data_IF_320825892435
#
_entry.id   IF_320825892435
#
_cell.length_a   1.000
_cell.length_b   1.000
_cell.length_c   1.000
_cell.angle_alpha   90.00
_cell.angle_beta   90.00
_cell.angle_gamma   90.00
#
_symmetry.space_group_name_H-M   'P 1'
#
loop_
_entity.id
_entity.type
_entity.pdbx_description
1 polymer ?
#
# COMPACT_ATOMS: atom_id res chain seq x y z
N UNK A 1 23.37 16.51 8.37
CA UNK A 1 21.90 17.03 7.55
C UNK A 1 22.71 16.92 5.84
N UNK A 2 23.40 16.02 5.38
CA UNK A 2 23.45 15.85 4.13
C UNK A 2 23.71 14.60 3.40
N UNK A 3 22.29 13.80 4.22
CA UNK A 3 21.29 12.31 3.82
C UNK A 3 19.82 12.57 3.46
N UNK A 4 19.39 13.37 3.49
CA UNK A 4 17.96 13.88 3.77
C UNK A 4 17.65 14.24 1.40
N UNK A 5 18.32 14.50 1.08
CA UNK A 5 18.55 14.97 -0.55
C UNK A 5 19.39 13.93 -0.98
N UNK A 6 19.06 12.53 -0.53
CA UNK A 6 19.85 11.19 -1.65
C UNK A 6 18.63 10.94 -2.68
N UNK A 7 19.86 11.38 -4.11
CA UNK A 7 19.23 11.40 -5.38
C UNK A 7 18.47 9.90 -5.61
N UNK A 8 19.13 8.57 -4.99
CA UNK A 8 18.59 7.70 -4.97
C UNK A 8 16.98 7.29 -4.58
N UNK A 9 16.97 7.80 -3.35
CA UNK A 9 15.75 8.22 -2.61
C UNK A 9 14.36 8.29 -4.14
N UNK A 10 14.65 9.51 -4.89
CA UNK A 10 13.87 9.94 -5.99
C UNK A 10 13.65 8.84 -7.07
N UNK A 11 14.74 8.41 -7.38
CA UNK A 11 15.00 6.93 -7.95
C UNK A 11 13.97 5.52 -7.88
N UNK A 12 14.25 5.29 -6.55
CA UNK A 12 13.44 4.35 -5.96
C UNK A 12 11.87 4.91 -5.86
N UNK A 13 11.38 5.72 -5.55
CA UNK A 13 10.16 5.91 -6.22
C UNK A 13 9.73 6.45 -7.29
N UNK A 14 10.68 6.69 -8.27
CA UNK A 14 10.27 6.85 -9.44
C UNK A 14 10.11 5.04 -10.35
N UNK A 15 10.71 4.11 -9.48
CA UNK A 15 11.16 2.48 -10.05
C UNK A 15 9.67 2.40 -9.66
N UNK A 16 9.46 2.47 -8.33
CA UNK A 16 8.10 1.70 -7.35
C UNK A 16 6.99 2.77 -7.98
N UNK A 17 6.46 3.26 -8.99
CA UNK A 17 5.97 4.26 -9.78
C UNK A 17 5.46 3.77 -11.10
N UNK A 18 6.59 2.60 -11.53
CA UNK A 18 6.56 2.47 -12.69
C UNK A 18 5.93 1.12 -12.44
N UNK A 19 6.64 0.37 -11.82
CA UNK A 19 6.04 -0.99 -11.42
C UNK A 19 4.42 -0.68 -10.85
N UNK A 20 4.52 0.14 -10.05
CA UNK A 20 2.93 0.12 -9.60
C UNK A 20 2.34 0.26 -10.65
N UNK A 21 2.02 1.41 -11.55
CA UNK A 21 1.54 1.73 -12.78
C UNK A 21 1.49 0.55 -13.61
N UNK A 22 2.75 -0.77 -14.19
CA UNK A 22 2.51 -1.71 -15.05
C UNK A 22 1.79 -2.97 -14.30
N UNK A 23 2.00 -2.97 -13.48
CA UNK A 23 0.72 -3.65 -12.59
C UNK A 23 -0.62 -3.43 -12.10
N UNK A 24 -0.84 -2.30 -12.19
CA UNK A 24 -2.03 -1.91 -12.36
C UNK A 24 -2.57 -2.12 -13.71
N UNK A 25 -1.94 -1.95 -15.03
CA UNK A 25 -2.14 -1.92 -16.23
C UNK A 25 -2.58 -3.80 -16.44
N UNK A 26 -1.68 -4.25 -15.84
CA UNK A 26 -2.31 -6.38 -16.09
C UNK A 26 -3.20 -6.25 -15.28
N UNK A 27 -3.25 -5.83 -14.26
CA UNK A 27 -4.47 -5.75 -13.21
C UNK A 27 -5.92 -5.40 -14.02
N UNK A 28 -6.11 -4.40 -14.83
CA UNK A 28 -7.47 -3.88 -15.18
C UNK A 28 -7.35 -4.63 -16.40
N UNK A 29 -6.71 -5.15 -17.72
CA UNK A 29 -6.22 -6.40 -18.70
C UNK A 29 -6.74 -6.93 -18.00
N UNK A 30 -6.39 -7.94 -16.96
CA UNK A 30 -6.90 -8.94 -16.42
C UNK A 30 -8.99 -8.48 -16.04
N UNK A 31 -8.49 -7.80 -15.61
CA UNK A 31 -9.93 -7.76 -14.48
C UNK A 31 -11.81 -7.23 -15.93
N UNK A 32 -10.98 -6.31 -17.08
CA UNK A 32 -11.72 -6.31 -18.59
C UNK A 32 -11.84 -7.56 -19.33
N UNK A 33 -10.86 -8.49 -19.33
CA UNK A 33 -10.78 -9.87 -20.44
C UNK A 33 -12.14 -10.47 -20.19
N UNK A 34 -12.88 -11.01 -21.17
CA UNK A 34 -13.91 -11.86 -21.06
C UNK A 34 -13.36 -13.39 -21.00
N UNK A 35 -14.12 -14.07 -20.05
CA UNK A 35 -13.17 -15.90 -19.65
C UNK A 35 -12.90 -16.80 -20.16
N UNK A 36 -13.60 -16.45 -21.45
CA UNK A 36 -13.15 -17.17 -22.20
C UNK A 36 -11.68 -16.83 -22.93
N UNK A 37 -11.44 -15.39 -23.18
CA UNK A 37 -9.89 -15.55 -23.84
C UNK A 37 -8.95 -15.77 -23.28
N UNK A 38 -9.40 -15.42 -21.87
CA UNK A 38 -8.00 -15.90 -20.34
C UNK A 38 -8.33 -18.08 -20.34
N UNK A 39 -9.14 -18.34 -20.56
CA UNK A 39 -8.91 -19.51 -20.82
C UNK A 39 -8.29 -20.24 -22.27
N UNK A 40 -8.55 -19.52 -23.24
CA UNK A 40 -7.23 -19.49 -24.48
C UNK A 40 -5.96 -19.46 -24.35
N UNK A 41 -5.51 -18.47 -23.14
CA UNK A 41 -4.23 -18.32 -22.71
C UNK A 41 -3.99 -19.42 -22.06
N UNK A 42 -4.71 -20.28 -21.37
CA UNK A 42 -4.65 -20.94 -20.58
C UNK A 42 -4.58 -20.84 -19.53
N UNK A 43 -5.23 -19.99 -18.53
CA UNK A 43 -5.25 -19.06 -17.43
C UNK A 43 -6.56 -19.78 -16.95
N UNK A 44 -6.95 -20.83 -16.75
CA UNK A 44 -8.21 -21.50 -16.12
C UNK A 44 -8.72 -21.33 -15.11
N UNK A 45 -7.64 -21.29 -14.08
CA UNK A 45 -8.38 -21.65 -12.91
C UNK A 45 -7.07 -19.84 -11.94
N UNK A 46 -8.04 -18.86 -12.82
CA UNK A 46 -8.00 -17.67 -11.97
C UNK A 46 -9.06 -17.32 -11.06
N UNK A 47 -8.93 -16.66 -10.15
CA UNK A 47 -9.83 -16.51 -8.97
C UNK A 47 -11.36 -15.61 -9.59
N UNK A 48 -12.71 -15.88 -9.08
CA UNK A 48 -13.39 -15.29 -9.74
C UNK A 48 -13.77 -13.69 -10.08
N UNK A 49 -14.03 -13.07 -11.00
CA UNK A 49 -13.95 -11.34 -11.22
C UNK A 49 -14.52 -10.92 -9.96
N UNK A 50 -14.74 -11.24 -9.16
CA UNK A 50 -15.62 -10.57 -7.93
C UNK A 50 -14.23 -10.07 -7.00
N UNK A 51 -13.09 -10.94 -7.28
CA UNK A 51 -11.76 -10.61 -6.52
C UNK A 51 -11.17 -8.96 -6.84
N UNK A 52 -11.78 -8.77 -8.64
CA UNK A 52 -11.43 -7.42 -8.82
C UNK A 52 -12.05 -6.25 -8.31
N UNK A 53 -13.19 -6.37 -7.47
CA UNK A 53 -13.60 -5.56 -6.53
C UNK A 53 -12.79 -5.33 -5.20
N UNK A 54 -12.97 -6.77 -4.99
CA UNK A 54 -12.33 -7.19 -3.11
C UNK A 54 -11.40 -6.58 -3.20
N UNK A 55 -10.35 -6.82 -3.94
CA UNK A 55 -8.56 -6.22 -3.72
C UNK A 55 -8.71 -5.25 -3.20
N UNK A 56 -8.91 -4.09 -4.40
CA UNK A 56 -9.29 -2.53 -4.00
C UNK A 56 -9.89 -2.23 -2.85
N UNK A 57 -10.82 -3.03 -2.44
CA UNK A 57 -11.52 -2.32 -1.14
C UNK A 57 -10.81 -2.77 -0.09
N UNK A 58 -10.26 -4.17 0.43
CA UNK A 58 -9.41 -4.11 0.96
C UNK A 58 -7.84 -3.29 0.89
N UNK A 59 -7.56 -3.23 0.06
CA UNK A 59 -6.15 -2.17 0.42
C UNK A 59 -6.42 -0.76 0.82
N UNK A 60 -8.12 -0.27 0.32
CA UNK A 60 -8.46 0.68 1.16
C UNK A 60 -8.96 0.84 2.63
N UNK A 61 -9.37 -0.24 2.94
CA UNK A 61 -9.71 -0.81 4.46
C UNK A 61 -8.41 -1.15 5.22
N UNK A 62 -7.46 -1.98 4.97
CA UNK A 62 -6.34 -2.49 5.08
C UNK A 62 -5.14 -0.61 5.61
N UNK A 63 -5.41 0.34 4.40
CA UNK A 63 -4.63 1.58 4.68
C UNK A 63 -4.97 2.25 5.58
N UNK A 64 -6.94 2.55 5.83
CA UNK A 64 -7.06 3.18 6.93
C UNK A 64 -7.04 2.56 8.59
N UNK A 65 -7.10 1.55 8.72
CA UNK A 65 -6.82 0.59 9.68
C UNK A 65 -5.42 0.83 10.34
N UNK A 66 -4.42 0.83 8.94
CA UNK A 66 -2.73 0.60 9.28
C UNK A 66 -2.51 2.59 10.27
N UNK A 67 -3.43 3.21 9.82
CA UNK A 67 -3.36 4.75 9.97
C UNK A 67 -3.63 4.79 11.37
N UNK A 68 -5.03 4.07 11.48
CA UNK A 68 -5.40 4.18 12.88
C UNK A 68 -4.70 2.99 14.08
N UNK A 69 -4.50 2.18 13.46
CA UNK A 69 -3.28 1.47 14.77
C UNK A 69 -1.76 2.52 14.93
N UNK A 70 -1.54 3.22 13.91
CA UNK A 70 -0.19 3.76 13.90
C UNK A 70 -0.28 4.99 14.57
N UNK A 71 -1.40 5.37 15.01
CA UNK A 71 -2.06 6.48 15.85
C UNK A 71 -1.90 5.89 17.30
N UNK A 72 -2.91 4.86 17.44
CA UNK A 72 -3.21 3.55 18.77
C UNK A 72 -1.95 3.71 19.01
N UNK A 73 -1.06 3.06 18.02
CA UNK A 73 0.49 2.78 18.95
C UNK A 73 1.01 4.09 19.00
N UNK A 74 0.88 5.42 18.77
CA UNK A 74 1.50 6.47 18.94
C UNK A 74 1.22 7.09 20.07
N UNK A 75 -0.06 6.66 20.55
CA UNK A 75 -0.77 7.09 22.04
C UNK A 75 -0.07 6.11 22.85
N UNK A 76 -0.51 5.07 22.81
CA UNK A 76 0.14 4.04 23.66
C UNK A 76 1.93 4.14 24.08
N UNK A 77 2.73 4.83 23.10
CA UNK A 77 4.06 5.38 23.65
C UNK A 77 4.29 6.45 24.18
N UNK A 78 3.43 7.62 24.29
CA UNK A 78 3.50 8.69 24.73
C UNK A 78 3.82 8.22 26.32
N UNK A 79 4.40 9.45 26.72
CA UNK A 79 4.31 9.03 28.32
C UNK A 79 3.01 9.76 28.99
N UNK A 80 2.59 9.90 30.39
CA UNK A 80 1.40 10.52 30.98
C UNK A 80 1.96 12.15 31.21
N UNK A 81 0.75 12.93 31.12
CA UNK A 81 1.01 14.37 30.78
C UNK A 81 1.97 15.13 31.95
N UNK A 82 1.53 13.92 33.35
CA UNK A 82 2.58 14.52 34.68
C UNK A 82 3.91 14.08 34.44
N UNK A 83 4.50 13.82 33.20
CA UNK A 83 5.88 13.39 33.60
C UNK A 83 6.50 14.44 33.16
N UNK A 84 7.83 14.32 33.93
CA UNK A 84 9.21 15.61 33.75
C UNK A 84 9.67 15.63 32.39
N UNK A 85 9.91 14.35 31.85
CA UNK A 85 10.28 13.90 30.30
C UNK A 85 9.84 14.90 28.72
N UNK A 86 8.20 15.50 29.21
CA UNK A 86 7.64 16.11 28.54
C UNK A 86 8.15 17.46 28.44
N UNK A 87 8.86 17.87 29.47
CA UNK A 87 8.90 19.37 29.80
C UNK A 87 10.43 19.30 29.22
N UNK A 88 11.25 18.68 29.87
CA UNK A 88 12.43 18.56 29.49
C UNK A 88 12.81 17.38 28.46
N UNK A 89 13.03 18.07 27.03
CA UNK A 89 13.66 17.04 25.82
C UNK A 89 14.76 16.35 26.13
N UNK A 90 15.55 15.58 27.44
CA UNK A 90 16.41 15.14 27.19
C UNK A 90 16.44 13.64 27.32
#
# INVERSE_FOLDING_TARGET
MAGLIDPSRGIYGFVFYLVTLALFGIYLLWAILPDEWLQYIGLSYLPQKYWAIVVPLYIGVSSILLLLLYVCYSMWLTPPFDDLQTITAI
#
